data_IF_336634767254
#
_entry.id   IF_336634767254
#
_cell.length_a   1.000
_cell.length_b   1.000
_cell.length_c   1.000
_cell.angle_alpha   90.00
_cell.angle_beta   90.00
_cell.angle_gamma   90.00
#
_symmetry.space_group_name_H-M   'P 1'
#
loop_
_entity.id
_entity.type
_entity.pdbx_description
1 polymer ?
#
# COMPACT_ATOMS: atom_id res chain seq x y z
N UNK A 1 -0.59 -10.40 -10.94
CA UNK A 1 -0.68 -9.79 -9.84
C UNK A 1 -0.74 -8.18 -9.88
N UNK A 2 -2.19 -8.16 -8.93
CA UNK A 2 -2.72 -7.01 -8.79
C UNK A 2 -2.12 -6.02 -8.33
N UNK A 3 -2.45 -4.89 -9.00
CA UNK A 3 -1.59 -3.66 -8.43
C UNK A 3 -1.85 -2.94 -7.27
N UNK A 4 -0.15 -2.59 -6.64
CA UNK A 4 -0.40 -2.58 -5.06
C UNK A 4 -0.97 -0.94 -5.25
N UNK A 5 -1.16 -0.21 -5.79
CA UNK A 5 -1.59 1.38 -6.10
C UNK A 5 -2.31 1.29 -7.02
N UNK A 6 -3.61 2.00 -6.65
CA UNK A 6 -4.82 2.46 -7.39
C UNK A 6 -4.33 3.59 -8.33
N UNK A 7 -5.43 3.50 -9.22
CA UNK A 7 -5.07 5.14 -10.38
C UNK A 7 -5.72 6.11 -9.20
N UNK A 8 -6.36 5.81 -8.57
CA UNK A 8 -6.72 7.38 -7.52
C UNK A 8 -5.55 7.29 -6.78
N UNK A 9 -4.56 6.76 -6.41
CA UNK A 9 -3.44 7.28 -5.54
C UNK A 9 -2.49 7.48 -6.12
N UNK A 10 -2.20 7.30 -8.04
CA UNK A 10 -1.51 8.08 -8.73
C UNK A 10 -2.11 9.59 -9.17
N UNK A 11 -3.59 9.35 -9.26
CA UNK A 11 -4.05 11.11 -9.53
C UNK A 11 -3.53 11.51 -8.25
N UNK A 12 -3.90 11.44 -7.23
CA UNK A 12 -3.38 11.79 -6.31
C UNK A 12 -2.24 12.39 -6.06
N UNK A 13 -0.96 11.66 -5.90
CA UNK A 13 0.34 11.89 -6.24
C UNK A 13 0.85 12.89 -7.23
N UNK A 14 -0.01 12.75 -7.96
CA UNK A 14 0.32 13.93 -9.72
C UNK A 14 0.22 15.56 -9.20
N UNK A 15 -1.46 15.39 -8.35
CA UNK A 15 -1.95 16.21 -7.79
C UNK A 15 -0.94 16.86 -6.95
N UNK A 16 -0.68 16.37 -5.78
CA UNK A 16 0.24 16.43 -4.98
C UNK A 16 1.49 17.43 -5.39
N UNK A 17 2.10 16.77 -6.57
CA UNK A 17 3.55 17.36 -6.60
C UNK A 17 3.30 18.15 -8.11
N UNK A 18 2.19 18.82 -8.31
CA UNK A 18 2.01 19.99 -9.06
C UNK A 18 1.70 21.06 -7.84
N UNK A 19 1.00 20.88 -7.10
CA UNK A 19 0.51 21.76 -5.48
C UNK A 19 1.96 22.09 -5.04
N UNK A 20 2.41 21.17 -4.57
CA UNK A 20 4.00 20.96 -3.84
C UNK A 20 5.46 20.76 -4.45
N UNK A 21 6.04 21.61 -5.33
CA UNK A 21 6.83 21.31 -6.04
C UNK A 21 8.25 21.38 -5.46
N UNK A 22 8.60 21.19 -4.15
CA UNK A 22 9.33 21.04 -3.42
C UNK A 22 10.01 19.78 -2.79
N UNK A 23 10.81 18.39 -2.88
CA UNK A 23 10.85 16.89 -2.58
C UNK A 23 10.36 17.31 -0.84
N UNK A 24 11.41 18.07 -0.47
CA UNK A 24 11.29 18.07 0.78
C UNK A 24 10.19 18.41 1.63
N UNK A 25 8.80 19.25 0.78
CA UNK A 25 7.13 19.81 1.45
C UNK A 25 6.66 18.88 2.21
N UNK A 26 6.59 19.16 3.67
CA UNK A 26 6.26 18.07 4.25
C UNK A 26 4.75 17.51 4.37
N UNK A 27 4.01 18.56 3.42
CA UNK A 27 2.76 17.94 2.73
C UNK A 27 2.77 17.00 1.78
N UNK A 28 3.48 17.01 0.96
CA UNK A 28 4.43 16.01 -0.22
C UNK A 28 4.54 14.50 0.63
N UNK A 29 5.21 14.85 1.59
CA UNK A 29 6.07 13.88 2.39
C UNK A 29 4.93 13.25 3.19
N UNK A 30 3.99 13.36 3.59
CA UNK A 30 2.56 13.29 4.29
C UNK A 30 1.81 12.20 3.54
N UNK A 31 1.10 12.85 2.34
CA UNK A 31 0.54 12.21 1.61
C UNK A 31 1.29 11.11 0.96
N UNK A 32 2.11 11.29 0.13
CA UNK A 32 3.38 9.83 -0.35
C UNK A 32 3.62 8.86 0.64
N UNK A 33 3.44 9.02 1.93
CA UNK A 33 3.81 8.56 3.20
C UNK A 33 1.94 7.81 3.51
N UNK A 34 1.75 8.27 3.37
CA UNK A 34 -0.31 8.12 3.31
C UNK A 34 -0.77 6.96 2.36
N UNK A 35 -0.29 6.97 1.02
CA UNK A 35 -0.24 6.42 -0.29
C UNK A 35 0.18 5.17 0.07
N UNK A 36 1.55 4.87 0.31
CA UNK A 36 2.93 3.57 0.65
C UNK A 36 2.13 2.58 1.92
N UNK A 37 1.30 3.63 2.86
CA UNK A 37 0.82 2.77 3.83
C UNK A 37 -0.21 2.18 3.37
N UNK A 38 -0.93 2.58 2.86
CA UNK A 38 -2.49 2.08 2.22
C UNK A 38 -2.29 0.58 1.58
N UNK A 39 -1.26 1.07 0.89
CA UNK A 39 -0.61 -0.09 -0.49
C UNK A 39 -0.33 -1.09 0.30
N UNK A 40 0.85 -1.26 1.22
CA UNK A 40 1.24 -2.01 2.27
C UNK A 40 0.13 -2.93 2.97
N UNK A 41 -0.63 -2.35 3.60
CA UNK A 41 -1.64 -2.54 3.90
C UNK A 41 -2.81 -3.44 3.52
N UNK A 42 -2.98 -2.92 2.09
CA UNK A 42 -4.04 -3.99 1.31
C UNK A 42 -2.98 -5.19 0.46
N UNK A 43 -1.57 -4.80 0.72
CA UNK A 43 -0.80 -6.17 0.07
C UNK A 43 -0.59 -7.31 0.92
N UNK A 44 -0.61 -6.74 2.19
CA UNK A 44 -0.28 -7.67 4.05
C UNK A 44 -1.60 -7.99 4.04
N UNK A 45 -2.51 -7.55 3.83
CA UNK A 45 -4.37 -8.56 4.03
C UNK A 45 -4.07 -9.37 2.97
N UNK A 46 -4.26 -8.99 1.41
CA UNK A 46 -4.36 -10.05 0.34
C UNK A 46 -3.32 -11.50 0.81
N UNK A 47 -2.03 -11.02 0.54
CA UNK A 47 -1.30 -11.78 1.12
C UNK A 47 -1.77 -13.09 2.19
N UNK A 48 -2.20 -12.28 3.31
CA UNK A 48 -2.84 -13.55 4.26
C UNK A 48 -3.95 -14.33 4.05
N UNK A 49 -4.87 -13.59 3.22
CA UNK A 49 -6.35 -13.83 2.84
C UNK A 49 -5.75 -15.02 1.50
N UNK A 50 -4.99 -15.02 1.11
CA UNK A 50 -4.09 -16.20 0.19
C UNK A 50 -3.02 -17.15 0.50
N UNK A 51 -3.34 -17.16 2.21
CA UNK A 51 -2.75 -18.52 2.59
C UNK A 51 -3.49 -19.33 2.51
N UNK A 52 -2.85 -20.53 2.20
CA UNK A 52 -3.03 -21.79 1.98
C UNK A 52 -2.04 -22.88 3.05
N UNK A 53 -2.30 -23.84 3.58
CA UNK A 53 -4.16 -24.34 4.26
C UNK A 53 -4.47 -22.58 4.77
N UNK A 54 -5.55 -22.45 4.82
CA UNK A 54 -6.00 -21.23 5.62
C UNK A 54 -5.74 -21.29 7.30
N UNK A 55 -5.49 -19.88 7.77
CA UNK A 55 -5.16 -20.20 8.97
C UNK A 55 -6.36 -20.87 10.17
N UNK A 56 -6.52 -20.73 11.13
CA UNK A 56 -7.56 -22.07 11.97
C UNK A 56 -8.73 -20.81 12.15
N UNK A 57 -8.37 -19.63 12.28
CA UNK A 57 -9.98 -18.76 12.45
C UNK A 57 -9.63 -17.19 11.65
N UNK A 58 -10.21 -16.84 10.91
CA UNK A 58 -9.83 -16.00 9.68
C UNK A 58 -10.56 -14.11 11.03
N UNK A 59 -9.89 -13.83 11.88
CA UNK A 59 -10.51 -12.86 12.82
C UNK A 59 -9.05 -11.89 12.50
N UNK A 60 -9.42 -10.74 13.11
CA UNK A 60 -9.02 -9.51 12.87
C UNK A 60 -8.01 -9.96 13.69
N UNK A 61 -7.73 -10.18 15.25
CA UNK A 61 -7.25 -10.97 16.06
C UNK A 61 -6.05 -12.07 15.07
N UNK A 62 -6.24 -12.70 14.55
CA UNK A 62 -5.60 -13.75 13.91
C UNK A 62 -4.50 -13.13 12.78
N UNK A 63 -5.63 -12.07 11.98
CA UNK A 63 -5.10 -11.50 10.86
C UNK A 63 -3.69 -10.87 11.55
N UNK A 64 -4.09 -10.11 12.62
CA UNK A 64 -2.82 -9.02 13.12
C UNK A 64 -1.55 -9.63 13.95
N UNK A 65 -2.18 -10.72 14.42
CA UNK A 65 -0.97 -12.04 15.06
C UNK A 65 0.21 -12.17 13.60
N UNK A 66 -0.85 -13.13 12.65
CA UNK A 66 0.12 -13.24 11.39
C UNK A 66 0.84 -12.03 10.65
N UNK A 67 0.31 -10.63 10.94
CA UNK A 67 0.83 -9.57 10.17
C UNK A 67 2.16 -9.51 11.01
N UNK A 68 2.20 -9.31 12.26
CA UNK A 68 3.24 -9.12 13.32
C UNK A 68 4.51 -10.34 13.67
N UNK A 69 3.63 -11.24 13.11
CA UNK A 69 4.88 -12.57 12.79
C UNK A 69 5.66 -12.75 11.63
N UNK A 70 5.28 -12.07 10.53
CA UNK A 70 5.50 -12.16 8.79
C UNK A 70 6.89 -11.11 8.87
N UNK A 71 5.27 -9.18 9.01
CA UNK A 71 6.10 -8.00 8.47
C UNK A 71 6.81 -7.66 9.90
N UNK A 72 6.79 -7.99 10.97
CA UNK A 72 7.20 -7.43 12.62
C UNK A 72 6.30 -6.26 12.50
N UNK A 73 4.72 -5.86 11.78
CA UNK A 73 4.35 -4.63 12.82
C UNK A 73 2.75 -5.35 11.88
N UNK A 74 1.97 -4.29 12.90
CA UNK A 74 0.87 -4.98 12.40
C UNK A 74 0.06 -3.63 11.86
N UNK A 75 -0.91 -3.99 10.56
CA UNK A 75 -1.39 -2.82 9.73
C UNK A 75 -2.58 -2.34 11.13
N UNK A 76 -2.73 -0.54 10.75
CA UNK A 76 -3.46 -0.55 11.87
C UNK A 76 -5.00 -0.62 12.02
N UNK A 77 -5.44 -0.29 13.17
CA UNK A 77 -6.68 -1.10 13.50
C UNK A 77 -7.90 -0.64 12.79
N UNK A 78 -7.52 0.85 11.62
CA UNK A 78 -8.60 1.76 11.12
C UNK A 78 -8.56 0.86 9.79
N UNK A 79 -7.05 0.86 9.24
CA UNK A 79 -6.80 -0.39 7.79
C UNK A 79 -7.90 -1.59 8.25
N UNK A 80 -7.46 -2.23 9.35
CA UNK A 80 -8.02 -3.32 9.36
C UNK A 80 -9.66 -3.31 9.30
N UNK A 81 -10.11 -2.51 10.02
CA UNK A 81 -12.04 -2.39 10.15
C UNK A 81 -12.24 -1.51 8.60
N UNK A 82 -11.56 -1.09 7.85
CA UNK A 82 -11.54 -0.64 6.71
C UNK A 82 -11.88 -1.84 5.45
N UNK A 83 -10.77 -2.89 5.99
CA UNK A 83 -10.98 -4.02 4.92
C UNK A 83 -11.79 -5.28 5.40
N UNK A 84 -12.04 -5.58 6.41
CA UNK A 84 -12.67 -6.56 6.88
C UNK A 84 -14.12 -6.66 6.90
N UNK A 85 -14.99 -5.12 6.99
CA UNK A 85 -15.81 -4.88 6.71
C UNK A 85 -16.72 -5.99 7.98
N UNK A 86 -16.26 -5.89 8.71
CA UNK A 86 -17.28 -6.97 9.74
C UNK A 86 -17.78 -5.78 11.10
N UNK A 87 -19.11 -6.02 10.92
CA UNK A 87 -20.17 -5.46 11.89
C UNK A 87 -19.82 -6.13 13.58
N UNK A 88 -19.51 -5.27 14.42
CA UNK A 88 -19.83 -6.08 16.22
C UNK A 88 -18.90 -7.40 15.96
N UNK A 89 -19.48 -7.91 17.04
CA UNK A 89 -18.68 -9.17 17.77
C UNK A 89 -17.37 -9.98 17.63
N UNK A 90 -17.30 -9.82 16.07
CA UNK A 90 -15.86 -10.54 15.38
C UNK A 90 -14.87 -10.08 15.47
N UNK A 91 -14.81 -8.44 15.60
CA UNK A 91 -13.32 -7.78 15.62
C UNK A 91 -13.06 -7.95 17.43
N UNK A 92 -14.02 -8.51 18.18
CA UNK A 92 -13.07 -8.66 19.62
C UNK A 92 -12.98 -10.34 20.02
N UNK A 93 -13.29 -11.06 19.07
CA UNK A 93 -12.89 -12.71 19.27
C UNK A 93 -11.30 -12.75 19.06
N UNK A 94 -11.43 -13.20 20.44
CA UNK A 94 -9.88 -13.69 20.81
C UNK A 94 -9.13 -14.76 19.78
N UNK A 95 -7.85 -14.41 19.29
CA UNK A 95 -7.21 -15.54 18.45
C UNK A 95 -7.06 -16.16 19.41
N UNK A 96 -7.37 -17.78 19.13
CA UNK A 96 -6.76 -19.52 19.62
C UNK A 96 -4.82 -19.07 19.12
N UNK A 97 -4.19 -18.76 19.98
CA UNK A 97 -2.98 -18.39 19.71
C UNK A 97 -2.26 -19.80 19.97
N UNK A 98 -2.73 -20.76 20.47
CA UNK A 98 -2.14 -21.97 20.27
C UNK A 98 -1.77 -22.75 19.24
N UNK A 99 -3.64 -22.78 18.92
CA UNK A 99 -4.11 -23.31 17.75
C UNK A 99 -3.26 -22.65 16.40
N UNK A 100 -3.22 -21.00 16.31
CA UNK A 100 -1.96 -20.39 15.68
C UNK A 100 -0.47 -21.08 15.29
N UNK A 101 0.04 -20.97 16.61
CA UNK A 101 1.33 -21.18 16.37
C UNK A 101 1.53 -22.45 15.79
N UNK A 102 0.85 -23.76 16.68
CA UNK A 102 0.85 -24.74 16.06
C UNK A 102 0.86 -25.09 14.19
N UNK A 103 0.02 -24.03 13.96
CA UNK A 103 -0.11 -24.05 12.04
C UNK A 103 1.03 -23.22 11.94
N UNK A 104 1.43 -22.08 12.17
CA UNK A 104 2.73 -21.26 11.66
C UNK A 104 4.04 -22.09 11.66
N UNK A 105 3.93 -22.91 12.84
CA UNK A 105 5.01 -23.45 13.07
C UNK A 105 6.08 -24.29 12.17
N UNK A 106 5.44 -25.26 11.25
CA UNK A 106 5.61 -26.05 10.13
C UNK A 106 6.27 -25.07 8.95
N UNK A 107 6.01 -24.18 8.46
CA UNK A 107 5.51 -23.26 7.35
C UNK A 107 5.76 -21.67 7.68
N UNK A 108 6.51 -21.28 8.92
CA UNK A 108 6.89 -20.35 9.17
C UNK A 108 7.85 -19.83 8.11
N UNK A 109 9.38 -20.45 8.08
CA UNK A 109 10.13 -19.98 7.20
C UNK A 109 9.98 -19.61 5.68
N UNK A 110 8.94 -20.80 4.77
CA UNK A 110 8.73 -20.42 4.01
C UNK A 110 7.33 -19.09 3.72
N UNK A 111 6.49 -18.92 4.72
CA UNK A 111 5.99 -17.74 5.14
C UNK A 111 6.83 -16.61 4.82
N UNK A 112 7.65 -16.77 5.63
CA UNK A 112 8.89 -15.73 6.25
C UNK A 112 9.38 -15.24 5.01
N UNK A 113 9.69 -16.16 3.75
CA UNK A 113 10.58 -15.56 2.67
C UNK A 113 9.41 -15.26 1.37
N UNK A 114 8.35 -15.81 1.56
CA UNK A 114 7.06 -15.05 0.68
C UNK A 114 6.95 -13.73 1.36
N UNK A 115 6.78 -13.73 2.93
CA UNK A 115 6.44 -11.88 3.18
C UNK A 115 7.62 -11.06 2.67
N UNK A 116 9.01 -11.71 2.96
CA UNK A 116 10.05 -10.59 2.33
C UNK A 116 9.73 -10.81 0.68
N UNK A 117 9.45 -11.71 -0.20
CA UNK A 117 9.17 -11.43 -1.48
C UNK A 117 8.45 -9.89 -1.40
N UNK A 118 7.21 -10.23 -0.87
CA UNK A 118 6.34 -9.48 -1.22
C UNK A 118 6.63 -7.82 -0.87
N UNK A 119 7.21 -7.72 0.14
CA UNK A 119 8.21 -6.44 0.71
C UNK A 119 8.82 -6.18 -0.41
N UNK A 120 9.85 -6.92 -1.24
CA UNK A 120 10.73 -6.47 -2.28
C UNK A 120 10.12 -6.14 -3.48
N UNK A 121 8.92 -6.69 -3.55
CA UNK A 121 8.36 -6.31 -4.58
C UNK A 121 7.05 -5.27 -4.58
N UNK A 122 7.19 -4.97 -3.41
CA UNK A 122 6.28 -3.55 -2.80
C UNK A 122 6.83 -2.48 -3.19
N UNK A 123 8.10 -2.25 -2.49
CA UNK A 123 9.01 -1.31 -2.62
C UNK A 123 10.02 -1.49 -3.83
N UNK A 124 10.35 -2.19 -5.25
CA UNK A 124 9.88 -1.88 -6.20
C UNK A 124 9.07 -1.39 -6.82
N UNK A 125 7.61 -1.88 -6.38
CA UNK A 125 6.45 -1.33 -7.04
C UNK A 125 6.38 0.55 -6.19
N UNK A 126 6.57 0.50 -6.14
CA UNK A 126 6.66 1.83 -4.97
C UNK A 126 8.04 2.96 -5.66
N UNK A 127 8.37 2.32 -6.59
CA UNK A 127 9.76 3.26 -6.92
C UNK A 127 9.08 3.26 -8.08
N UNK A 128 8.67 2.55 -8.92
CA UNK A 128 7.84 2.80 -10.15
C UNK A 128 6.90 3.60 -9.98
N UNK A 129 5.98 3.61 -9.42
CA UNK A 129 4.77 4.77 -8.89
C UNK A 129 5.14 6.05 -8.78
N UNK A 130 6.02 6.08 -7.91
CA UNK A 130 6.55 7.57 -7.66
C UNK A 130 7.46 8.13 -8.72
N UNK A 131 8.18 7.56 -9.60
CA UNK A 131 8.50 7.72 -10.73
C UNK A 131 7.54 8.12 -11.88
N UNK A 132 6.71 7.37 -12.29
CA UNK A 132 5.46 7.61 -13.13
C UNK A 132 5.06 8.70 -12.57
N UNK A 133 4.72 8.54 -11.77
CA UNK A 133 3.74 10.39 -10.93
C UNK A 133 4.41 11.65 -11.02
N UNK A 134 5.88 11.36 -10.79
CA UNK A 134 6.61 12.52 -11.11
C UNK A 134 6.94 12.77 -12.53
N UNK A 135 6.75 12.31 -13.29
CA UNK A 135 7.16 12.01 -14.79
C UNK A 135 5.82 12.84 -15.40
N UNK A 136 4.39 12.27 -14.93
CA UNK A 136 3.73 13.28 -15.23
C UNK A 136 3.05 14.41 -14.96
N UNK A 137 3.74 14.87 -13.22
CA UNK A 137 3.41 15.95 -13.02
C UNK A 137 4.42 17.14 -13.98
N UNK A 138 5.63 16.38 -14.22
CA UNK A 138 6.57 17.03 -15.12
C UNK A 138 5.95 16.96 -16.53
N UNK A 139 5.50 16.62 -16.89
CA UNK A 139 4.73 16.54 -18.20
C UNK A 139 3.62 17.73 -18.45
N UNK A 140 3.13 17.91 -17.35
CA UNK A 140 1.84 18.34 -17.24
C UNK A 140 2.58 20.14 -16.85
N UNK A 141 3.53 20.13 -16.05
CA UNK A 141 4.32 21.30 -15.95
C UNK A 141 5.14 22.29 -17.02
N UNK A 142 5.28 21.37 -17.87
CA UNK A 142 5.88 21.38 -19.29
C UNK A 142 4.97 22.18 -20.55
N UNK A 143 3.94 21.66 -20.58
CA UNK A 143 2.45 21.78 -21.19
C UNK A 143 2.32 23.41 -20.82
N UNK A 144 2.11 23.85 -19.45
CA UNK A 144 1.40 25.22 -19.17
C UNK A 144 2.55 25.67 -19.16
N UNK A 145 4.02 25.81 -19.76
CA UNK A 145 4.92 26.68 -20.01
C UNK A 145 5.07 26.56 -21.69
N UNK A 146 4.51 26.11 -22.42
CA UNK A 146 4.32 26.47 -23.72
C UNK A 146 3.49 27.78 -23.68
N UNK A 147 4.59 28.70 -24.23
CA UNK A 147 3.68 30.37 -24.58
C UNK A 147 2.91 29.58 -26.04
N UNK A 148 1.65 29.80 -25.73
CA UNK A 148 0.64 30.30 -26.51
C UNK A 148 1.41 31.42 -27.57
N UNK A 149 2.44 31.19 -28.66
CA UNK A 149 3.09 32.56 -28.74
C UNK A 149 4.21 31.74 -30.49
N UNK A 150 3.39 31.38 -31.42
CA UNK A 150 3.40 31.87 -32.96
C UNK A 150 2.53 31.78 -33.59
N UNK A 151 1.32 32.67 -33.65
CA UNK A 151 0.53 32.63 -34.44
C UNK A 151 1.59 34.02 -35.28
N UNK A 152 1.92 33.98 -36.70
CA UNK A 152 2.56 34.55 -37.34
C UNK A 152 1.42 35.80 -37.87
N UNK A 153 1.94 36.75 -37.46
CA UNK A 153 1.27 38.54 -37.62
C UNK A 153 1.96 38.71 -38.95
N UNK A 154 0.88 38.21 -40.32
CA UNK A 154 0.93 39.80 -40.98
C UNK A 154 2.51 39.54 -42.41
N UNK A 155 1.95 39.49 -43.42
CA UNK A 155 1.38 40.71 -43.87
C UNK A 155 0.84 39.73 -45.21
#
# INVERSE_FOLDING_TARGET
>A
MPPFFTPEDHDQAVAAMLAHPARDDRHLRALMNGIKRRARARAVIAFIQALRPAPPDVTIATTRALMRALFGHAVSSNDLHRHFATPGRRANARADTAALAAWLAPQLETLQRAADSLRLELDAAWRVFTQTAADAAGQIRRADRRPVGSQPHES
#
